data_IF_247689905185
#
_entry.id   IF_247689905185
#
_cell.length_a   1.000
_cell.length_b   1.000
_cell.length_c   1.000
_cell.angle_alpha   90.00
_cell.angle_beta   90.00
_cell.angle_gamma   90.00
#
_symmetry.space_group_name_H-M   'P 1'
#
loop_
_entity.id
_entity.type
_entity.pdbx_description
1 polymer ?
#
# COMPACT_ATOMS: atom_id res chain seq x y z
N UNK A 1 31.51 4.35 -2.94
CA UNK A 1 30.65 5.07 -3.77
C UNK A 1 29.36 5.50 -4.44
N UNK A 2 29.10 6.70 -3.72
CA UNK A 2 27.48 6.74 -4.01
C UNK A 2 26.42 5.93 -5.18
N UNK A 3 27.62 6.29 -6.00
CA UNK A 3 26.48 6.19 -7.41
C UNK A 3 26.85 4.50 -7.63
N UNK A 4 27.51 4.04 -6.96
CA UNK A 4 27.32 2.31 -7.55
C UNK A 4 26.40 1.82 -6.38
N UNK A 5 26.14 2.60 -5.31
CA UNK A 5 24.75 1.88 -4.17
C UNK A 5 23.62 2.47 -5.01
N UNK A 6 23.49 3.51 -5.37
CA UNK A 6 22.49 4.22 -6.65
C UNK A 6 21.79 2.72 -7.62
N UNK A 7 22.96 2.71 -8.06
CA UNK A 7 22.49 1.93 -9.39
C UNK A 7 22.43 0.31 -8.93
N UNK A 8 22.48 -0.19 -7.73
CA UNK A 8 22.59 -1.32 -7.32
C UNK A 8 20.77 -1.43 -6.33
N UNK A 9 20.64 -0.42 -5.52
CA UNK A 9 19.45 -0.10 -5.22
C UNK A 9 18.66 0.04 -6.11
N UNK A 10 18.96 1.16 -7.61
CA UNK A 10 17.92 0.85 -8.35
C UNK A 10 17.69 -0.39 -9.11
N UNK A 11 18.85 -0.85 -9.57
CA UNK A 11 18.57 -2.64 -9.63
C UNK A 11 17.58 -3.36 -9.37
N UNK A 12 17.41 -2.80 -8.09
CA UNK A 12 16.94 -3.85 -6.57
C UNK A 12 15.65 -3.28 -6.56
N UNK A 13 15.21 -2.23 -6.71
CA UNK A 13 13.86 -1.74 -6.51
C UNK A 13 13.10 -2.04 -8.08
N UNK A 14 14.19 -1.83 -8.84
CA UNK A 14 13.20 -2.15 -10.53
C UNK A 14 12.34 -3.64 -10.60
N UNK A 15 13.69 -4.43 -10.58
CA UNK A 15 12.94 -5.81 -10.49
C UNK A 15 12.35 -5.82 -9.74
N UNK A 16 12.59 -6.42 -8.23
CA UNK A 16 11.56 -6.83 -7.07
C UNK A 16 10.36 -5.67 -7.01
N UNK A 17 10.18 -4.76 -7.71
CA UNK A 17 9.01 -3.83 -8.10
C UNK A 17 8.01 -4.05 -8.98
N UNK A 18 8.88 -4.57 -9.95
CA UNK A 18 8.29 -5.15 -11.19
C UNK A 18 7.20 -6.18 -11.03
N UNK A 19 7.80 -6.87 -9.97
CA UNK A 19 7.57 -8.25 -9.20
C UNK A 19 6.14 -8.06 -8.21
N UNK A 20 6.31 -6.94 -7.61
CA UNK A 20 5.27 -6.57 -6.66
C UNK A 20 3.96 -6.22 -7.47
N UNK A 21 4.49 -5.35 -8.78
CA UNK A 21 3.29 -4.72 -9.45
C UNK A 21 2.53 -5.99 -9.90
N UNK A 22 3.27 -7.04 -10.68
CA UNK A 22 2.76 -8.26 -11.34
C UNK A 22 2.24 -8.64 -10.06
N UNK A 23 2.28 -9.39 -9.29
CA UNK A 23 1.54 -10.19 -8.68
C UNK A 23 0.49 -9.19 -7.77
N UNK A 24 0.65 -7.81 -7.48
CA UNK A 24 -0.81 -7.21 -7.88
C UNK A 24 -1.87 -7.16 -8.54
N UNK A 25 -1.27 -7.01 -9.54
CA UNK A 25 -2.12 -7.26 -10.95
C UNK A 25 -2.66 -9.09 -11.02
N UNK A 26 -1.92 -9.54 -10.69
CA UNK A 26 -2.99 -10.87 -10.51
C UNK A 26 -3.62 -11.15 -9.65
N UNK A 27 -3.50 -10.72 -8.31
CA UNK A 27 -4.58 -10.42 -7.20
C UNK A 27 -5.44 -9.71 -7.47
N UNK A 28 -5.82 -8.53 -8.27
CA UNK A 28 -6.46 -7.86 -8.68
C UNK A 28 -7.45 -8.92 -9.78
N UNK A 29 -6.89 -9.22 -10.77
CA UNK A 29 -8.05 -9.82 -11.33
C UNK A 29 -8.37 -10.98 -10.78
N UNK A 30 -7.70 -11.60 -9.88
CA UNK A 30 -8.25 -12.74 -8.91
C UNK A 30 -9.42 -12.51 -8.21
N UNK A 31 -9.83 -11.08 -7.65
CA UNK A 31 -10.48 -10.62 -6.73
C UNK A 31 -11.85 -9.99 -7.51
N UNK A 32 -11.29 -9.87 -9.14
CA UNK A 32 -12.74 -9.08 -10.21
C UNK A 32 -13.45 -10.52 -10.62
N UNK A 33 -12.75 -11.49 -10.63
CA UNK A 33 -13.22 -12.99 -10.98
C UNK A 33 -14.34 -13.80 -10.38
N UNK A 34 -13.56 -13.60 -8.53
CA UNK A 34 -14.12 -13.91 -7.61
C UNK A 34 -15.00 -13.18 -7.21
N UNK A 35 -15.43 -11.97 -7.31
CA UNK A 35 -16.82 -11.18 -7.29
C UNK A 35 -17.73 -11.16 -8.37
N UNK A 36 -17.13 -11.53 -9.26
CA UNK A 36 -18.09 -11.84 -10.85
C UNK A 36 -17.29 -10.27 -11.39
N UNK A 37 -16.93 -9.76 -11.30
CA UNK A 37 -16.65 -7.92 -12.14
C UNK A 37 -16.22 -8.26 -13.44
N UNK A 38 -16.98 -7.92 -14.33
CA UNK A 38 -16.42 -7.46 -15.37
C UNK A 38 -15.66 -6.76 -16.09
N UNK A 39 -14.44 -6.24 -15.82
CA UNK A 39 -13.39 -5.47 -16.14
C UNK A 39 -12.21 -5.36 -16.60
N UNK A 40 -11.74 -4.83 -17.38
CA UNK A 40 -10.22 -5.30 -18.29
C UNK A 40 -9.28 -5.94 -17.53
N UNK A 41 -8.39 -6.86 -17.96
CA UNK A 41 -7.13 -7.32 -17.21
C UNK A 41 -6.45 -6.03 -15.97
N UNK A 42 -5.91 -6.22 -15.48
CA UNK A 42 -5.16 -5.10 -14.32
C UNK A 42 -3.27 -4.72 -15.40
N UNK A 43 -3.19 -3.62 -14.92
CA UNK A 43 -2.31 -2.80 -15.50
C UNK A 43 -1.40 -2.85 -14.58
N UNK A 44 -0.01 -3.52 -14.29
CA UNK A 44 1.23 -2.84 -13.44
C UNK A 44 1.38 -1.56 -13.53
N UNK A 45 1.42 -1.13 -12.50
CA UNK A 45 1.86 0.17 -11.60
C UNK A 45 3.75 0.48 -12.06
N UNK A 46 4.30 1.64 -12.50
CA UNK A 46 5.76 1.65 -12.79
C UNK A 46 6.24 1.46 -11.71
N UNK A 47 7.73 1.17 -11.38
CA UNK A 47 8.23 1.02 -10.67
C UNK A 47 8.63 2.62 -10.06
N UNK A 48 9.63 2.62 -8.93
CA UNK A 48 10.24 4.07 -8.66
C UNK A 48 10.80 4.28 -9.56
N UNK A 49 10.92 6.00 -9.86
CA UNK A 49 11.97 6.52 -10.91
C UNK A 49 13.62 6.69 -10.36
N UNK A 50 14.57 6.07 -11.30
CA UNK A 50 16.08 6.18 -10.82
C UNK A 50 16.08 7.77 -10.11
N UNK A 51 15.63 8.89 -10.21
CA UNK A 51 16.31 10.21 -9.85
C UNK A 51 15.29 10.02 -7.88
N UNK A 52 14.11 9.26 -7.87
CA UNK A 52 13.65 8.75 -6.75
C UNK A 52 14.19 7.70 -5.70
N UNK A 53 15.07 6.63 -5.83
CA UNK A 53 15.80 6.14 -5.50
C UNK A 53 16.57 6.69 -5.35
N UNK A 54 17.44 7.48 -5.93
CA UNK A 54 19.05 8.19 -5.75
C UNK A 54 18.88 9.26 -4.74
N UNK A 55 17.62 10.02 -4.42
CA UNK A 55 17.38 10.39 -3.19
C UNK A 55 17.05 9.92 -2.04
N UNK A 56 16.14 8.77 -1.70
CA UNK A 56 16.06 7.30 -0.84
C UNK A 56 17.86 6.99 -0.25
N UNK A 57 18.45 6.87 -1.25
CA UNK A 57 20.05 6.25 -1.25
C UNK A 57 20.71 7.25 -0.22
N UNK A 58 20.32 8.57 -0.89
CA UNK A 58 21.63 9.60 -0.09
C UNK A 58 20.83 10.19 0.99
N UNK A 59 19.77 9.92 1.19
CA UNK A 59 19.33 10.54 2.17
C UNK A 59 19.54 8.88 3.40
N UNK A 60 19.58 7.69 3.46
CA UNK A 60 19.83 6.91 4.21
C UNK A 60 20.96 6.17 3.95
N UNK A 61 22.23 6.33 3.24
CA UNK A 61 23.52 5.91 2.89
C UNK A 61 24.37 5.51 4.11
N UNK A 62 24.15 6.30 5.32
CA UNK A 62 24.67 6.19 6.22
C UNK A 62 23.99 5.24 7.15
N UNK A 63 23.03 4.42 7.41
CA UNK A 63 21.98 3.69 8.25
C UNK A 63 22.08 2.59 7.25
N UNK A 64 22.39 1.32 7.38
CA UNK A 64 22.22 0.20 6.66
C UNK A 64 20.61 -0.46 7.15
N UNK A 65 19.97 -0.52 8.08
CA UNK A 65 18.77 -0.38 8.52
C UNK A 65 18.06 0.19 7.38
N UNK A 66 18.09 1.63 7.53
CA UNK A 66 16.99 2.92 6.80
C UNK A 66 17.06 2.65 5.10
N UNK A 67 18.33 2.31 4.61
CA UNK A 67 18.81 2.09 3.12
C UNK A 67 17.63 0.91 3.10
N UNK A 68 17.82 -0.27 3.83
CA UNK A 68 16.91 -1.86 3.65
C UNK A 68 15.19 -1.28 3.89
N UNK A 69 15.15 -0.73 4.42
CA UNK A 69 13.70 0.01 4.74
C UNK A 69 13.45 1.27 3.46
N UNK A 70 13.83 1.54 2.85
CA UNK A 70 13.98 2.59 1.65
C UNK A 70 13.71 1.69 0.59
N UNK A 71 14.31 0.48 0.35
CA UNK A 71 14.34 0.27 -0.69
C UNK A 71 13.00 -1.20 -1.00
N UNK A 72 12.70 -1.64 0.47
CA UNK A 72 11.74 -2.34 0.53
C UNK A 72 10.42 -1.61 0.49
N UNK A 73 10.40 -0.14 0.63
CA UNK A 73 9.32 0.29 0.59
C UNK A 73 9.11 0.71 -0.81
N UNK A 74 9.97 1.30 -1.79
CA UNK A 74 9.62 1.31 -2.67
C UNK A 74 8.80 0.54 -3.44
N UNK A 75 9.62 -0.80 -3.36
CA UNK A 75 9.36 -2.39 -3.74
C UNK A 75 7.58 -2.55 -2.87
N UNK A 76 7.28 -2.31 -2.03
CA UNK A 76 5.73 -2.45 -1.73
C UNK A 76 5.28 -1.45 -2.10
N UNK A 77 5.36 -0.26 -2.28
CA UNK A 77 4.81 0.90 -3.21
C UNK A 77 4.30 0.44 -4.48
N UNK A 78 4.63 -0.10 -5.06
CA UNK A 78 4.79 -0.40 -6.78
C UNK A 78 3.33 -1.47 -6.43
N UNK A 79 2.90 -1.95 -5.85
CA UNK A 79 2.20 -3.12 -5.77
C UNK A 79 0.85 -2.20 -4.76
N UNK A 80 1.36 -1.67 -4.14
CA UNK A 80 0.15 -0.78 -3.97
C UNK A 80 -0.13 0.01 -4.98
N UNK A 81 0.02 0.97 -5.19
CA UNK A 81 0.25 2.14 -6.34
C UNK A 81 -1.04 0.59 -7.97
N UNK A 82 0.06 0.06 -8.01
CA UNK A 82 -1.41 -1.46 -8.91
C UNK A 82 -2.24 -1.41 -8.46
N UNK A 83 -3.01 -1.66 -7.35
CA UNK A 83 -4.04 -1.74 -6.99
C UNK A 83 -4.92 -0.62 -6.69
N UNK A 84 -4.47 0.29 -6.48
CA UNK A 84 -4.90 1.50 -6.35
C UNK A 84 -5.22 2.30 -8.00
N UNK A 85 -4.32 2.29 -8.66
CA UNK A 85 -4.41 2.67 -10.38
C UNK A 85 -6.04 1.92 -10.95
N UNK A 86 -5.81 0.55 -11.00
CA UNK A 86 -7.13 -0.21 -11.09
C UNK A 86 -8.39 -0.01 -10.89
N UNK A 87 -8.30 0.18 -9.44
CA UNK A 87 -9.54 0.50 -8.87
C UNK A 87 -10.01 1.90 -8.94
N UNK A 88 -8.98 2.60 -9.58
CA UNK A 88 -9.70 4.60 -9.60
C UNK A 88 -9.94 4.19 -11.17
N UNK A 89 -9.22 3.24 -12.39
CA UNK A 89 -9.88 2.86 -13.28
C UNK A 89 -11.29 2.32 -13.53
N UNK A 90 -11.45 1.54 -12.46
CA UNK A 90 -12.78 0.69 -12.83
C UNK A 90 -14.00 1.08 -11.68
N UNK A 91 -13.88 2.17 -11.13
CA UNK A 91 -14.58 2.92 -10.15
C UNK A 91 -14.73 2.28 -8.81
N UNK A 92 -13.98 1.27 -8.37
CA UNK A 92 -13.97 0.55 -7.40
C UNK A 92 -13.78 1.14 -5.76
N UNK A 93 -14.30 0.72 -5.08
CA UNK A 93 -14.28 0.76 -3.65
C UNK A 93 -12.80 -0.25 -2.97
N UNK A 94 -11.97 0.59 -1.98
CA UNK A 94 -10.92 -0.43 -1.75
C UNK A 94 -10.48 0.29 -0.14
N UNK A 95 -10.15 -1.17 0.57
CA UNK A 95 -10.32 -0.48 2.13
C UNK A 95 -8.30 -1.13 2.22
N UNK A 96 -7.99 -0.13 3.80
CA UNK A 96 -6.85 -1.07 4.18
C UNK A 96 -7.28 -1.90 5.09
N UNK A 97 -6.45 -3.00 4.69
CA UNK A 97 -6.29 -4.71 5.70
C UNK A 97 -5.22 -4.40 6.45
N UNK A 98 -4.83 -4.43 8.03
CA UNK A 98 -4.31 -4.19 8.57
C UNK A 98 -3.51 -6.14 8.90
N UNK A 99 -2.58 -6.29 9.05
CA UNK A 99 -2.29 -7.90 9.45
C UNK A 99 -1.23 -7.82 10.51
N UNK A 100 -1.04 -8.76 11.03
CA UNK A 100 -0.35 -9.11 12.41
C UNK A 100 -0.21 -7.73 13.16
N UNK A 101 0.99 -7.26 13.55
CA UNK A 101 1.58 -6.25 14.57
C UNK A 101 1.29 -4.63 13.67
N UNK A 102 0.07 -4.47 13.73
CA UNK A 102 -0.03 -3.37 12.95
C UNK A 102 0.17 -2.14 13.55
N UNK A 103 0.53 -1.04 12.83
CA UNK A 103 1.01 0.07 13.62
C UNK A 103 -0.39 1.10 13.50
N UNK A 104 -0.42 2.06 14.72
CA UNK A 104 -1.17 2.92 14.59
C UNK A 104 -1.79 3.89 13.75
N UNK A 105 -0.45 4.44 12.80
CA UNK A 105 -0.96 4.68 11.69
C UNK A 105 -1.98 4.25 10.51
N UNK A 106 -1.71 2.36 10.28
CA UNK A 106 -2.83 1.50 9.37
C UNK A 106 -3.82 1.44 9.94
N UNK A 107 -4.25 0.91 11.52
CA UNK A 107 -5.02 1.45 12.19
C UNK A 107 -6.18 2.37 12.08
N UNK A 108 -5.34 3.52 12.10
CA UNK A 108 -6.15 5.18 12.00
C UNK A 108 -6.36 4.87 10.23
N UNK A 109 -5.91 4.71 8.96
CA UNK A 109 -6.43 4.02 8.07
C UNK A 109 -7.32 2.94 7.99
N UNK A 110 -7.65 2.01 8.30
CA UNK A 110 -8.21 0.84 8.50
C UNK A 110 -9.82 1.52 9.07
N UNK A 111 -9.42 2.47 10.12
CA UNK A 111 -10.75 2.79 10.63
C UNK A 111 -11.55 3.52 9.70
N UNK A 112 -10.88 3.89 8.54
CA UNK A 112 -11.84 4.79 7.79
C UNK A 112 -12.80 3.81 6.45
N UNK A 113 -12.76 2.25 6.59
CA UNK A 113 -13.45 1.39 5.80
C UNK A 113 -13.16 1.64 4.37
N UNK A 114 -14.12 1.30 3.64
CA UNK A 114 -14.64 1.07 2.03
C UNK A 114 -14.21 2.77 2.08
N UNK A 115 -13.70 3.10 1.20
CA UNK A 115 -13.59 4.42 0.01
C UNK A 115 -13.47 4.10 -1.30
N UNK A 116 -14.58 4.99 -1.84
CA UNK A 116 -14.31 4.69 -3.56
C UNK A 116 -12.72 5.60 -3.69
N UNK A 117 -12.18 4.73 -4.97
CA UNK A 117 -11.00 4.61 -5.22
C UNK A 117 -11.42 6.31 -6.32
N UNK A 118 -10.38 7.37 -5.72
CA UNK A 118 -10.31 8.48 -6.26
C UNK A 118 -8.99 9.46 -6.16
N UNK A 119 -8.41 10.28 -7.23
CA UNK A 119 -7.54 11.00 -7.33
C UNK A 119 -7.16 11.18 -5.55
N UNK A 120 -7.95 12.08 -5.05
CA UNK A 120 -7.87 12.44 -3.72
C UNK A 120 -7.78 11.53 -2.54
N UNK A 121 -8.37 10.11 -2.31
CA UNK A 121 -8.42 9.46 -1.83
C UNK A 121 -6.87 8.72 -1.77
N UNK A 122 -6.25 8.72 -2.87
CA UNK A 122 -5.79 7.87 -3.24
C UNK A 122 -4.19 8.42 -2.70
N UNK A 123 -4.10 10.14 -3.04
CA UNK A 123 -3.13 11.09 -2.80
C UNK A 123 -2.84 11.41 -1.05
N UNK A 124 -4.30 11.28 -0.21
CA UNK A 124 -4.38 11.09 0.64
C UNK A 124 -3.82 9.90 1.64
N UNK A 125 -3.93 8.63 1.08
CA UNK A 125 -4.07 7.43 1.42
C UNK A 125 -2.38 6.89 1.72
N UNK A 126 -2.61 5.67 1.83
CA UNK A 126 -1.23 4.98 2.92
C UNK A 126 0.22 4.89 1.43
N UNK A 127 -0.45 4.61 0.08
CA UNK A 127 0.32 4.59 -0.88
C UNK A 127 1.58 5.70 -0.68
N UNK A 128 1.11 6.99 -0.22
CA UNK A 128 2.74 8.11 -0.08
C UNK A 128 3.27 7.60 1.52
N UNK A 129 2.64 7.25 2.11
CA UNK A 129 3.21 6.76 3.53
C UNK A 129 3.57 5.64 3.70
N UNK A 130 3.68 4.70 2.97
CA UNK A 130 3.91 3.31 3.54
C UNK A 130 5.49 3.00 3.88
N UNK A 131 5.49 2.54 4.72
CA UNK A 131 7.02 2.59 5.35
C UNK A 131 7.38 0.97 5.30
N UNK A 132 8.22 0.29 5.58
CA UNK A 132 9.36 -0.64 5.65
C UNK A 132 8.51 -1.69 6.25
N UNK A 133 8.26 -1.71 7.52
CA UNK A 133 7.57 -2.33 8.44
C UNK A 133 6.18 -2.59 8.52
N UNK A 134 5.51 -2.14 7.44
CA UNK A 134 4.30 -2.22 7.19
C UNK A 134 3.34 -3.37 6.47
N UNK A 135 2.96 -4.50 7.23
CA UNK A 135 2.04 -5.44 6.30
C UNK A 135 0.80 -5.00 5.84
N UNK A 136 0.10 -4.23 5.74
CA UNK A 136 -1.21 -3.55 5.27
C UNK A 136 -1.48 -3.87 3.88
N UNK A 137 -2.48 -4.87 3.11
CA UNK A 137 -2.79 -5.37 2.20
C UNK A 137 -4.08 -3.93 1.93
N UNK A 138 -4.29 -3.95 0.41
CA UNK A 138 -5.23 -3.57 0.10
C UNK A 138 -6.22 -4.46 -0.43
N UNK A 139 -7.96 -4.30 0.52
CA UNK A 139 -9.08 -4.92 -0.37
C UNK A 139 -9.46 -4.10 -1.09
N UNK A 140 -10.30 -4.55 -2.16
CA UNK A 140 -11.04 -4.35 -3.61
C UNK A 140 -12.11 -4.87 -3.52
N UNK A 141 -13.41 -3.97 -3.47
CA UNK A 141 -14.61 -4.34 -3.85
C UNK A 141 -15.45 -3.82 -4.85
N UNK A 142 -16.21 -4.13 -5.88
CA UNK A 142 -16.69 -3.99 -7.09
C UNK A 142 -18.12 -3.83 -6.87
N UNK A 143 -18.54 -4.39 -5.67
CA UNK A 143 -19.95 -4.23 -5.30
C UNK A 143 -19.72 -4.08 -3.52
N UNK A 144 -20.73 -2.74 -3.18
CA UNK A 144 -21.13 -2.81 -1.82
C UNK A 144 -21.31 -3.47 -1.03
N UNK A 145 -22.25 -4.72 -1.24
CA UNK A 145 -22.68 -5.88 -0.43
C UNK A 145 -21.44 -6.77 -0.25
N UNK A 146 -20.78 -6.88 -0.70
CA UNK A 146 -19.30 -7.77 -0.57
C UNK A 146 -18.29 -7.58 0.42
N UNK A 147 -18.36 -8.78 1.53
CA UNK A 147 -17.62 -8.98 2.59
C UNK A 147 -16.63 -9.59 2.79
N UNK A 148 -15.16 -9.03 3.02
CA UNK A 148 -14.14 -9.44 3.29
C UNK A 148 -13.89 -10.00 4.48
N UNK A 149 -13.81 -11.01 4.62
CA UNK A 149 -13.30 -12.30 5.52
C UNK A 149 -12.23 -11.52 6.46
N UNK A 150 -12.11 -11.52 7.51
CA UNK A 150 -11.02 -11.09 8.68
C UNK A 150 -10.93 -9.35 8.57
N UNK A 151 -11.83 -8.58 7.67
CA UNK A 151 -11.60 -6.99 7.82
C UNK A 151 -13.19 -6.29 8.33
N UNK A 152 -12.80 -6.12 9.79
CA UNK A 152 -14.12 -5.28 10.55
C UNK A 152 -13.24 -3.93 10.76
N UNK A 153 -14.00 -2.90 9.66
CA UNK A 153 -13.79 -1.45 9.93
C UNK A 153 -14.48 -0.76 11.00
N UNK A 154 -15.49 -1.21 11.62
CA UNK A 154 -16.05 -0.85 12.87
C UNK A 154 -15.44 -0.94 13.79
N UNK A 155 -14.85 -2.22 14.09
CA UNK A 155 -13.74 -2.41 15.53
C UNK A 155 -12.64 -1.49 15.02
N UNK A 156 -12.09 -1.31 13.91
CA UNK A 156 -11.03 -0.08 14.02
C UNK A 156 -11.31 0.94 14.24
N UNK A 157 -12.80 1.78 14.01
CA UNK A 157 -13.04 2.64 13.60
C UNK A 157 -13.34 2.71 15.74
N UNK A 158 -13.84 1.85 16.03
CA UNK A 158 -14.30 1.27 17.84
C UNK A 158 -13.06 1.87 18.70
N UNK A 159 -11.64 1.35 18.20
CA UNK A 159 -10.19 1.36 18.89
C UNK A 159 -10.14 2.65 18.68
N UNK A 160 -10.34 3.40 17.47
CA UNK A 160 -9.65 4.61 17.35
C UNK A 160 -10.54 5.65 17.78
N UNK A 161 -11.86 6.18 18.56
CA UNK A 161 -12.71 6.76 19.08
C UNK A 161 -12.13 6.63 20.56
N UNK A 162 -11.99 5.35 21.06
CA UNK A 162 -11.65 4.77 22.10
C UNK A 162 -10.19 5.48 22.65
N UNK A 163 -9.48 5.86 21.71
CA UNK A 163 -8.07 6.25 22.01
C UNK A 163 -8.49 7.97 21.75
N UNK A 164 -9.15 8.16 21.48
CA UNK A 164 -9.92 9.70 21.66
C UNK A 164 -9.67 10.52 20.25
N UNK A 165 -9.75 9.73 18.91
CA UNK A 165 -9.15 10.12 17.66
C UNK A 165 -7.79 10.88 17.47
N UNK A 166 -7.00 9.93 18.26
CA UNK A 166 -5.85 10.38 18.53
C UNK A 166 -4.98 8.76 17.65
N UNK A 167 -3.99 9.42 17.08
CA UNK A 167 -2.73 8.30 16.44
C UNK A 167 -2.00 8.06 17.30
N UNK A 168 -1.65 9.06 18.72
CA UNK A 168 -0.57 8.63 19.00
C UNK A 168 -1.12 7.90 20.65
N UNK A 169 -2.21 8.24 20.85
CA UNK A 169 -3.06 7.46 22.07
C UNK A 169 -3.09 5.91 21.29
N UNK A 170 -3.58 6.19 20.08
CA UNK A 170 -3.92 4.58 20.09
C UNK A 170 -2.07 3.91 19.77
N UNK A 171 -1.09 4.47 19.21
CA UNK A 171 0.14 4.01 20.07
C UNK A 171 0.25 2.62 21.27
N UNK A 172 -0.48 3.51 21.81
CA UNK A 172 -0.17 3.12 23.85
C UNK A 172 -0.89 1.78 24.59
N UNK A 173 -1.82 1.77 23.57
CA UNK A 173 -2.84 0.73 23.74
C UNK A 173 -1.97 -0.69 22.82
#
# INVERSE_FOLDING_TARGET
>A
DSQKLIDVAYGLVTKYGEGSAALASEMYDALAELQGAHVPAAEPAETAEYGEVARMVNATKTSTPQLKSGVSRLVKRAGADTMLKNALRDGAEFAWVPSGDTCAFCMTLASRGWQRASKKAIKNGHAEHIHANCDCTYAIRFDPEVNVEGYDPDAYLKAYRDAGSDVNELRRI
#
